data_IF_332429198314
#
_entry.id   IF_332429198314
#
_cell.length_a   1.000
_cell.length_b   1.000
_cell.length_c   1.000
_cell.angle_alpha   90.00
_cell.angle_beta   90.00
_cell.angle_gamma   90.00
#
_symmetry.space_group_name_H-M   'P 1'
#
loop_
_entity.id
_entity.type
_entity.pdbx_description
1 polymer ?
#
# COMPACT_ATOMS: atom_id res chain seq x y z
N UNK A 1 13.15 14.67 -11.48
CA UNK A 1 12.20 14.10 -11.04
C UNK A 1 11.30 14.21 -9.65
N UNK A 2 12.14 15.22 -8.64
CA UNK A 2 11.57 15.95 -7.77
C UNK A 2 10.43 16.72 -7.82
N UNK A 3 9.98 17.93 -8.44
CA UNK A 3 9.17 18.40 -9.31
C UNK A 3 7.80 17.46 -9.64
N UNK A 4 8.01 16.53 -10.23
CA UNK A 4 6.78 15.27 -10.56
C UNK A 4 6.40 15.05 -8.88
N UNK A 5 7.51 14.81 -8.13
CA UNK A 5 6.26 14.33 -7.07
C UNK A 5 6.21 15.09 -6.26
N UNK A 6 6.50 16.49 -6.05
CA UNK A 6 6.03 17.55 -5.50
C UNK A 6 4.51 17.89 -5.89
N UNK A 7 4.52 17.98 -7.30
CA UNK A 7 3.27 17.72 -7.77
C UNK A 7 1.87 16.93 -7.96
N UNK A 8 2.66 16.00 -7.68
CA UNK A 8 1.31 15.20 -7.65
C UNK A 8 1.01 14.56 -5.57
N UNK A 9 1.87 15.18 -4.66
CA UNK A 9 1.22 15.14 -3.00
C UNK A 9 0.70 16.78 -3.67
N UNK A 10 0.88 17.94 -3.93
CA UNK A 10 -0.21 19.20 -4.21
C UNK A 10 -1.28 18.82 -4.74
N UNK A 11 -1.58 17.82 -5.95
CA UNK A 11 -2.68 17.51 -6.50
C UNK A 11 -3.61 16.46 -5.34
N UNK A 12 -3.11 15.31 -4.72
CA UNK A 12 -3.48 14.63 -3.98
C UNK A 12 -4.23 15.38 -2.48
N UNK A 13 -3.75 16.18 -2.04
CA UNK A 13 -3.95 17.35 -1.12
C UNK A 13 -5.27 18.04 -1.55
N UNK A 14 -5.31 18.80 -2.91
CA UNK A 14 -5.78 19.70 -3.60
C UNK A 14 -7.00 18.42 -3.60
N UNK A 15 -7.34 17.24 -3.67
CA UNK A 15 -8.00 16.38 -4.08
C UNK A 15 -8.86 16.43 -2.82
N UNK A 16 -8.07 15.73 -1.56
CA UNK A 16 -8.75 15.52 -0.63
C UNK A 16 -9.46 16.39 0.00
N UNK A 17 -8.47 17.88 -0.05
CA UNK A 17 -9.84 19.05 0.60
C UNK A 17 -11.03 19.10 -0.21
N UNK A 18 -10.85 18.51 -1.31
CA UNK A 18 -12.35 19.18 -1.75
C UNK A 18 -13.44 17.77 -1.83
N UNK A 19 -12.84 16.52 -0.30
CA UNK A 19 -13.72 15.56 -0.29
C UNK A 19 -13.49 14.52 -1.08
N UNK A 20 -12.50 14.34 -1.80
CA UNK A 20 -12.03 12.85 -2.05
C UNK A 20 -12.07 11.70 -1.32
N UNK A 21 -12.56 10.84 -1.57
CA UNK A 21 -12.04 9.55 -0.53
C UNK A 21 -10.75 8.42 -0.90
N UNK A 22 -9.90 8.98 -0.03
CA UNK A 22 -8.31 8.23 -0.12
C UNK A 22 -8.39 6.43 0.01
N UNK A 23 -9.69 6.21 0.76
CA UNK A 23 -9.58 4.42 0.98
C UNK A 23 -10.73 4.09 -0.47
N UNK A 24 -11.00 4.63 -1.77
CA UNK A 24 -11.88 4.45 -2.65
C UNK A 24 -11.06 3.24 -3.37
N UNK A 25 -11.35 2.09 -3.68
CA UNK A 25 -10.68 1.27 -4.48
C UNK A 25 -11.33 1.24 -6.08
N UNK A 26 -10.28 0.59 -6.55
CA UNK A 26 -10.53 0.55 -8.19
C UNK A 26 -11.31 -1.28 -8.87
N UNK A 27 -11.86 -1.29 -9.54
CA UNK A 27 -12.17 -2.66 -9.81
C UNK A 27 -11.28 -3.55 -9.51
N UNK A 28 -10.15 -3.98 -9.11
CA UNK A 28 -9.38 -4.95 -8.57
C UNK A 28 -9.72 -4.72 -7.03
N UNK A 29 -10.42 -3.74 -6.48
CA UNK A 29 -10.19 -3.70 -5.01
C UNK A 29 -8.79 -2.86 -4.51
N UNK A 30 -8.25 -2.29 -5.47
CA UNK A 30 -7.06 -1.73 -4.93
C UNK A 30 -7.53 -0.38 -4.83
N UNK A 31 -6.93 0.47 -3.07
CA UNK A 31 -7.04 1.58 -2.73
C UNK A 31 -5.94 2.33 -3.54
N UNK A 32 -5.72 3.47 -3.30
CA UNK A 32 -4.60 4.30 -3.57
C UNK A 32 -2.91 3.29 -2.94
N UNK A 33 -3.48 2.72 -1.16
CA UNK A 33 -2.44 2.90 -0.67
C UNK A 33 -2.00 1.12 -1.39
N UNK A 34 -2.34 0.57 -1.69
CA UNK A 34 -2.31 -0.40 -2.62
C UNK A 34 -1.11 -0.24 -3.57
N UNK A 35 -1.78 0.51 -4.90
CA UNK A 35 -0.39 0.90 -6.04
C UNK A 35 0.31 1.28 -5.60
N UNK A 36 0.58 2.19 -4.46
CA UNK A 36 1.81 2.97 -4.09
C UNK A 36 2.50 1.83 -3.05
N UNK A 37 2.29 0.85 -3.00
CA UNK A 37 2.65 0.00 -2.56
C UNK A 37 3.64 -0.70 -3.37
N UNK A 38 3.14 -0.93 -4.97
CA UNK A 38 3.64 -1.66 -5.82
C UNK A 38 4.67 -0.65 -6.41
N UNK A 39 4.89 0.08 -5.71
CA UNK A 39 6.03 1.41 -6.37
C UNK A 39 7.19 1.37 -5.45
N UNK A 40 7.81 2.50 -6.10
CA UNK A 40 9.18 2.35 -5.20
C UNK A 40 9.44 4.39 -4.91
N UNK A 41 8.20 4.70 -4.39
CA UNK A 41 7.57 5.67 -3.87
C UNK A 41 7.22 6.01 -2.72
N UNK A 42 8.20 6.03 -1.83
CA UNK A 42 7.94 5.42 -0.19
C UNK A 42 7.40 7.13 0.93
N UNK A 43 7.89 8.25 0.17
CA UNK A 43 6.95 9.39 -0.03
C UNK A 43 5.42 9.62 -0.08
N UNK A 44 5.04 8.49 -1.33
CA UNK A 44 3.42 8.47 -1.72
C UNK A 44 2.89 7.55 -0.33
N UNK A 45 3.60 6.71 -0.01
CA UNK A 45 2.60 5.83 1.04
C UNK A 45 3.09 6.48 2.49
N UNK A 46 3.90 7.09 2.93
CA UNK A 46 4.08 7.95 3.99
C UNK A 46 3.00 9.30 3.92
N UNK A 47 2.85 9.84 3.13
CA UNK A 47 1.24 10.88 2.91
C UNK A 47 0.13 10.21 2.85
N UNK A 48 0.04 9.02 1.95
CA UNK A 48 -1.49 8.49 1.98
C UNK A 48 -1.87 8.12 3.47
N UNK A 49 -0.53 7.47 4.10
CA UNK A 49 -1.53 6.98 5.57
C UNK A 49 -1.38 7.75 6.40
N UNK A 50 -0.77 9.24 6.50
CA UNK A 50 -0.90 10.11 7.03
C UNK A 50 -2.30 10.89 7.31
N UNK A 51 -2.42 10.92 5.94
CA UNK A 51 -3.95 11.16 5.58
C UNK A 51 -5.00 10.30 5.95
N UNK A 52 -5.18 9.45 6.48
CA UNK A 52 -6.12 8.32 6.99
C UNK A 52 -6.39 6.95 5.85
N UNK A 53 -5.50 6.66 4.98
CA UNK A 53 -5.59 5.15 4.34
C UNK A 53 -5.61 4.43 5.48
N UNK A 54 -6.73 3.55 4.84
CA UNK A 54 -6.81 1.99 5.86
C UNK A 54 -5.53 1.24 5.60
N UNK A 55 -4.70 1.49 6.11
CA UNK A 55 -3.61 0.18 5.90
C UNK A 55 -3.09 -1.40 5.89
N UNK A 56 -4.54 -1.61 6.56
CA UNK A 56 -4.85 -2.66 6.40
C UNK A 56 -6.10 -3.35 5.03
N UNK A 57 -6.94 -2.15 4.61
CA UNK A 57 -7.46 -2.74 3.38
C UNK A 57 -6.95 -3.73 2.65
N UNK A 58 -7.91 -4.55 1.98
CA UNK A 58 -7.60 -5.74 1.43
C UNK A 58 -8.51 -5.45 -0.34
N UNK A 59 -7.26 -5.93 -1.26
CA UNK A 59 -7.70 -5.89 -2.34
C UNK A 59 -8.65 -7.62 -2.28
N UNK A 60 -9.18 -7.20 -4.06
CA UNK A 60 -10.24 -8.61 -4.57
C UNK A 60 -9.50 -10.09 -3.79
N UNK A 61 -8.31 -10.43 -3.83
CA UNK A 61 -7.11 -11.36 -3.57
C UNK A 61 -7.21 -11.71 -2.10
N UNK A 62 -7.49 -10.65 -1.03
CA UNK A 62 -7.46 -10.41 -0.03
C UNK A 62 -5.90 -10.05 0.39
N UNK A 63 -5.33 -9.49 -0.57
CA UNK A 63 -4.21 -8.97 -0.13
C UNK A 63 -3.90 -7.84 0.45
N UNK A 64 -3.05 -7.29 1.20
CA UNK A 64 -2.59 -6.18 2.00
C UNK A 64 -1.69 -5.22 1.27
N UNK A 65 -1.02 -3.65 1.55
CA UNK A 65 -0.24 -3.09 0.91
C UNK A 65 0.87 -3.45 1.61
N UNK A 66 0.94 -4.69 2.65
CA UNK A 66 2.35 -5.37 3.01
C UNK A 66 2.91 -6.52 1.94
N UNK A 67 1.54 -7.38 1.79
CA UNK A 67 1.81 -8.36 0.93
C UNK A 67 2.27 -7.88 -0.58
N UNK A 68 1.81 -6.84 -1.08
CA UNK A 68 2.22 -6.53 -2.48
C UNK A 68 4.02 -5.95 -2.10
N UNK A 69 4.17 -5.25 -0.74
CA UNK A 69 5.61 -4.63 -0.82
C UNK A 69 6.13 -5.98 -0.50
N UNK A 70 5.87 -7.33 0.08
CA UNK A 70 6.85 -8.54 0.70
C UNK A 70 6.83 -9.20 -0.76
N UNK A 71 5.98 -8.97 -1.63
CA UNK A 71 5.96 -9.65 -3.00
C UNK A 71 7.34 -9.18 -3.98
N UNK A 72 7.10 -7.42 -3.76
CA UNK A 72 8.49 -6.72 -4.52
C UNK A 72 9.50 -7.03 -3.49
N UNK A 73 9.81 -7.94 -2.04
CA UNK A 73 11.32 -7.47 -1.23
C UNK A 73 11.60 -6.35 -1.26
N UNK A 74 10.47 -5.09 -1.55
CA UNK A 74 10.47 -3.92 -0.82
C UNK A 74 11.46 -3.57 0.55
N UNK A 75 11.98 -3.65 1.25
CA UNK A 75 12.22 -3.80 2.63
C UNK A 75 11.61 -2.07 3.66
N UNK A 76 12.02 -1.14 2.78
CA UNK A 76 12.05 0.03 3.40
C UNK A 76 10.22 0.45 3.17
N UNK A 77 9.58 -0.31 2.32
CA UNK A 77 7.71 -0.03 2.06
C UNK A 77 7.48 -1.08 3.56
N UNK A 78 8.14 -2.00 3.40
CA UNK A 78 7.27 -2.94 4.47
C UNK A 78 7.56 -2.26 6.15
N UNK A 79 8.77 -1.69 6.48
CA UNK A 79 9.21 -1.09 7.21
C UNK A 79 8.44 0.14 8.05
N UNK A 80 8.12 0.97 6.60
CA UNK A 80 6.85 2.22 7.07
C UNK A 80 5.80 1.78 6.83
N UNK A 81 5.14 0.29 6.04
CA UNK A 81 3.73 -0.41 6.31
C UNK A 81 3.52 -0.94 7.86
N UNK A 82 4.78 -1.23 8.62
CA UNK A 82 4.68 -1.88 10.07
C UNK A 82 4.34 -1.21 11.09
N UNK A 83 5.68 0.31 10.39
CA UNK A 83 5.85 1.38 11.22
C UNK A 83 4.26 2.29 11.70
N UNK A 84 3.58 1.90 10.63
CA UNK A 84 1.85 2.69 10.90
C UNK A 84 1.17 1.97 11.01
N UNK A 85 1.56 0.65 11.32
CA UNK A 85 0.21 -0.62 12.03
C UNK A 85 -0.28 -1.26 11.40
N UNK A 86 0.46 -2.02 9.88
CA UNK A 86 -0.01 -2.79 9.32
C UNK A 86 0.11 -4.38 9.78
N UNK A 87 -0.87 -4.79 9.90
CA UNK A 87 -0.98 -6.24 10.27
C UNK A 87 -0.31 -7.33 9.53
N UNK A 88 0.88 -7.83 10.27
CA UNK A 88 1.80 -8.71 9.57
C UNK A 88 1.48 -10.24 9.62
N UNK A 89 0.18 -10.42 10.06
CA UNK A 89 -0.69 -11.89 10.19
C UNK A 89 -1.31 -11.70 9.30
N UNK A 90 -1.96 -10.87 8.40
CA UNK A 90 -2.92 -11.01 7.20
C UNK A 90 -3.07 -11.83 6.73
N UNK A 91 -4.05 -12.90 6.07
CA UNK A 91 -4.26 -13.77 5.33
C UNK A 91 -4.28 -13.36 3.95
N UNK A 92 -3.97 -13.34 3.42
CA UNK A 92 -4.72 -13.82 1.28
C UNK A 92 -5.94 -14.82 1.58
N UNK A 93 -6.32 -14.55 0.20
CA UNK A 93 -7.75 -15.55 -0.20
C UNK A 93 -7.30 -16.77 -0.26
N UNK A 94 -5.69 -17.30 -0.32
CA UNK A 94 -4.88 -18.11 -0.64
C UNK A 94 -4.39 -18.86 0.76
N UNK A 95 -4.88 -17.88 1.91
CA UNK A 95 -4.56 -18.41 3.44
C UNK A 95 -2.84 -17.74 3.53
N UNK A 96 -2.02 -17.42 2.61
CA UNK A 96 -0.37 -16.66 2.88
C UNK A 96 -0.45 -15.43 3.82
N UNK A 97 0.54 -15.45 4.36
CA UNK A 97 0.35 -14.15 4.97
C UNK A 97 1.92 -13.28 3.76
N UNK A 98 2.16 -11.99 3.97
CA UNK A 98 3.17 -11.32 3.89
C UNK A 98 4.76 -12.45 3.74
N UNK A 99 4.69 -12.98 4.85
CA UNK A 99 6.03 -13.69 5.52
C UNK A 99 6.01 -15.19 3.94
N UNK A 100 5.41 -15.19 3.86
CA UNK A 100 5.51 -16.44 2.77
C UNK A 100 5.74 -16.05 1.75
N UNK A 101 5.33 -15.23 0.90
CA UNK A 101 6.27 -14.51 -0.45
C UNK A 101 7.83 -14.40 -0.14
N UNK A 102 8.28 -14.17 0.78
CA UNK A 102 9.76 -14.33 1.06
C UNK A 102 10.67 -16.12 0.74
N UNK A 103 9.43 -16.70 1.07
CA UNK A 103 9.72 -18.44 0.77
C UNK A 103 10.07 -18.79 -0.11
N UNK A 104 10.74 -19.62 -0.99
CA UNK A 104 10.83 -20.59 -2.21
C UNK A 104 9.61 -21.04 -2.43
N UNK A 105 8.70 -21.31 -3.46
CA UNK A 105 7.38 -21.54 -3.83
C UNK A 105 8.29 -23.23 -3.99
N UNK A 106 8.05 -24.25 -3.29
CA UNK A 106 8.05 -25.28 -4.03
C UNK A 106 7.42 -26.02 -4.92
N UNK A 107 7.17 -25.77 -6.24
CA UNK A 107 6.22 -26.33 -7.39
C UNK A 107 6.79 -27.53 -7.72
#
# INVERSE_FOLDING_TARGET
MIAAKDNNKELLELLLAHGANINVANRNGETALHIAAKTDYNDLVNFLVLHGSNINAKNKDSETALHLAARRHNIEMAEILMSNGAKVNIKNQYGETPLQYLLPTYD
#
